data_IF_478619101788
#
_entry.id   IF_478619101788
#
_cell.length_a   1.000
_cell.length_b   1.000
_cell.length_c   1.000
_cell.angle_alpha   90.00
_cell.angle_beta   90.00
_cell.angle_gamma   90.00
#
_symmetry.space_group_name_H-M   'P 1'
#
loop_
_entity.id
_entity.type
_entity.pdbx_description
1 polymer ?
#
# COMPACT_ATOMS: atom_id res chain seq x y z
N UNK A 1 8.85 24.73 33.18
CA UNK A 1 9.61 25.06 32.43
C UNK A 1 10.07 24.07 30.98
N UNK A 2 9.76 24.01 29.89
CA UNK A 2 9.39 25.57 28.55
C UNK A 2 8.40 24.59 27.72
N UNK A 3 7.43 25.62 27.30
CA UNK A 3 6.61 25.10 26.25
C UNK A 3 7.43 24.90 25.23
N UNK A 4 7.82 23.94 24.35
CA UNK A 4 7.76 24.00 22.78
C UNK A 4 6.58 23.79 21.69
N UNK A 5 6.06 24.60 21.17
CA UNK A 5 5.16 24.18 20.34
C UNK A 5 5.94 24.17 19.22
N UNK A 6 6.15 23.13 18.24
CA UNK A 6 6.27 23.31 17.20
C UNK A 6 5.31 22.71 15.96
N UNK A 7 4.53 24.17 15.55
CA UNK A 7 4.13 23.74 13.79
C UNK A 7 5.20 23.66 13.36
N UNK A 8 4.67 22.39 12.77
CA UNK A 8 5.61 22.18 11.24
C UNK A 8 4.37 22.33 10.08
N UNK A 9 4.39 23.69 9.60
CA UNK A 9 3.66 24.22 8.55
C UNK A 9 3.95 22.87 6.71
N UNK A 10 2.73 22.82 6.43
CA UNK A 10 2.91 22.06 5.45
C UNK A 10 3.53 22.60 4.38
N UNK A 11 3.99 21.40 3.21
CA UNK A 11 4.12 21.95 1.49
C UNK A 11 5.49 22.62 1.21
N UNK A 12 6.34 21.62 0.80
CA UNK A 12 7.15 22.32 -0.74
C UNK A 12 8.33 21.70 -1.25
N UNK A 13 8.31 19.87 -1.40
CA UNK A 13 9.66 19.61 -2.83
C UNK A 13 9.17 18.09 -2.73
N UNK A 14 8.06 17.62 -2.86
CA UNK A 14 8.34 16.24 -3.81
C UNK A 14 7.09 16.64 -4.87
N UNK A 15 7.63 17.16 -6.12
CA UNK A 15 6.69 17.42 -7.50
C UNK A 15 6.28 16.38 -7.68
N UNK A 16 4.39 16.22 -7.43
CA UNK A 16 3.91 15.57 -8.86
C UNK A 16 4.32 15.43 -9.48
N UNK A 17 4.95 13.70 -10.16
CA UNK A 17 4.56 13.35 -11.31
C UNK A 17 4.63 11.98 -11.25
N UNK A 18 3.47 11.09 -10.72
CA UNK A 18 3.13 9.79 -10.71
C UNK A 18 1.99 9.35 -10.58
N UNK A 19 0.97 10.09 -11.59
CA UNK A 19 -0.03 9.71 -11.56
C UNK A 19 -0.71 9.17 -13.50
N UNK A 20 -0.60 8.11 -13.16
CA UNK A 20 -0.75 7.55 -14.94
C UNK A 20 -0.06 6.50 -15.37
N UNK A 21 0.52 5.50 -14.68
CA UNK A 21 0.56 3.67 -15.64
C UNK A 21 1.01 3.17 -13.99
N UNK A 22 0.62 1.31 -14.24
CA UNK A 22 0.29 0.73 -13.47
C UNK A 22 1.16 0.37 -12.22
N UNK A 23 1.12 0.85 -10.87
CA UNK A 23 1.41 0.82 -9.98
C UNK A 23 2.14 -0.50 -9.12
N UNK A 24 2.01 -1.60 -9.84
CA UNK A 24 2.44 -2.58 -9.64
C UNK A 24 3.27 -3.33 -10.39
N UNK A 25 3.90 -2.91 -11.47
CA UNK A 25 5.28 -3.12 -12.29
C UNK A 25 6.31 -2.16 -12.02
N UNK A 26 6.12 -1.10 -11.55
CA UNK A 26 6.96 0.01 -11.78
C UNK A 26 8.27 -0.07 -10.70
N UNK A 27 7.84 -0.93 -9.56
CA UNK A 27 8.87 -1.06 -8.26
C UNK A 27 9.60 -2.45 -8.35
N UNK A 28 10.66 -2.96 -8.35
CA UNK A 28 11.47 -4.31 -8.31
C UNK A 28 10.80 -4.83 -6.40
N UNK A 29 10.84 -5.94 -6.12
CA UNK A 29 11.10 -6.50 -4.84
C UNK A 29 11.72 -5.61 -3.83
N UNK A 30 12.69 -5.16 -4.06
CA UNK A 30 13.36 -5.06 -3.05
C UNK A 30 13.33 -3.35 -2.94
N UNK A 31 12.51 -2.89 -3.74
CA UNK A 31 12.25 -1.25 -3.56
C UNK A 31 10.79 -1.50 -2.97
N UNK A 32 9.79 -2.10 -3.24
CA UNK A 32 8.53 -2.42 -2.04
C UNK A 32 9.42 -2.91 -1.04
N UNK A 33 10.10 -3.82 -0.86
CA UNK A 33 10.49 -4.49 0.47
C UNK A 33 10.93 -2.93 1.84
N UNK A 34 11.99 -2.06 0.75
CA UNK A 34 12.71 -0.81 0.88
C UNK A 34 11.62 0.13 1.89
N UNK A 35 10.61 0.68 0.39
CA UNK A 35 9.34 1.71 1.19
C UNK A 35 8.62 1.15 1.94
N UNK A 36 8.15 -0.12 2.17
CA UNK A 36 7.45 -0.73 3.16
C UNK A 36 8.33 0.24 4.92
N UNK A 37 9.92 -0.68 4.65
CA UNK A 37 10.42 -0.54 5.85
C UNK A 37 10.83 1.30 6.48
N UNK A 38 10.99 1.78 5.52
CA UNK A 38 10.75 3.40 5.57
C UNK A 38 9.86 3.44 6.18
N UNK A 39 8.50 3.39 5.24
CA UNK A 39 6.70 3.90 6.12
C UNK A 39 7.35 3.38 7.54
N UNK A 40 7.07 2.13 7.89
CA UNK A 40 7.22 1.91 9.21
C UNK A 40 8.23 2.46 10.04
N UNK A 41 9.36 2.47 10.01
CA UNK A 41 10.52 3.35 10.64
C UNK A 41 10.43 4.64 11.30
N UNK A 42 9.96 5.60 9.67
CA UNK A 42 9.06 7.15 10.02
C UNK A 42 8.10 6.85 10.85
N UNK A 43 6.93 6.26 10.88
CA UNK A 43 5.97 6.10 11.35
C UNK A 43 5.57 5.20 13.07
N UNK A 44 6.49 4.18 13.34
CA UNK A 44 6.42 3.55 13.97
C UNK A 44 7.50 3.60 15.47
N UNK A 45 7.88 4.41 14.86
CA UNK A 45 9.57 4.72 15.82
C UNK A 45 10.19 3.74 16.91
N UNK A 46 10.55 2.58 15.60
CA UNK A 46 10.88 1.17 16.17
C UNK A 46 12.25 1.47 16.66
N UNK A 47 12.79 0.65 17.68
CA UNK A 47 14.22 0.32 18.08
C UNK A 47 14.85 -0.45 16.93
N UNK A 48 16.47 -0.37 16.94
CA UNK A 48 17.41 -0.99 15.91
C UNK A 48 16.96 -2.54 15.68
N UNK A 49 16.47 -3.41 16.81
CA UNK A 49 16.85 -4.57 16.72
C UNK A 49 15.06 -4.84 15.96
N UNK A 50 13.81 -3.83 16.26
CA UNK A 50 12.68 -4.38 15.72
C UNK A 50 13.00 -3.82 14.15
N UNK A 51 13.70 -2.76 13.39
CA UNK A 51 14.28 -2.20 11.98
C UNK A 51 14.70 -3.11 11.28
N UNK A 52 15.93 -3.92 11.80
CA UNK A 52 16.50 -5.40 11.30
C UNK A 52 15.60 -6.19 10.90
N UNK A 53 14.56 -6.77 11.83
CA UNK A 53 13.67 -7.89 11.59
C UNK A 53 12.46 -7.64 11.08
N UNK A 54 12.08 -6.47 10.58
CA UNK A 54 11.20 -5.83 10.28
C UNK A 54 11.80 -5.78 8.34
N UNK A 55 12.52 -5.21 8.15
CA UNK A 55 13.37 -4.92 7.23
C UNK A 55 13.58 -6.57 6.60
N UNK A 56 14.17 -7.61 7.00
CA UNK A 56 14.38 -8.87 6.88
C UNK A 56 12.94 -9.38 6.07
N UNK A 57 11.96 -9.18 7.43
CA UNK A 57 10.41 -9.67 6.92
C UNK A 57 9.80 -9.22 5.78
N UNK A 58 10.09 -7.69 5.76
CA UNK A 58 9.70 -7.22 4.76
C UNK A 58 9.91 -7.67 3.52
N UNK A 59 11.37 -8.15 2.91
CA UNK A 59 11.94 -8.27 2.23
C UNK A 59 11.25 -9.81 1.61
N UNK A 60 11.55 -10.90 2.58
CA UNK A 60 10.57 -12.27 2.89
C UNK A 60 9.01 -12.19 2.01
N UNK A 61 8.16 -11.29 2.49
CA UNK A 61 6.76 -11.12 1.99
C UNK A 61 7.03 -10.45 0.65
N UNK A 62 7.75 -9.39 0.09
CA UNK A 62 7.91 -9.29 -0.82
C UNK A 62 8.08 -10.32 -2.09
N UNK A 63 9.11 -11.26 -1.78
CA UNK A 63 9.56 -11.69 -2.75
C UNK A 63 8.25 -13.28 -2.53
N UNK A 64 7.40 -13.76 -1.82
CA UNK A 64 6.28 -13.91 -1.93
C UNK A 64 4.97 -13.46 -2.82
N UNK A 65 5.23 -12.03 -2.34
CA UNK A 65 4.41 -11.27 -3.57
C UNK A 65 4.91 -11.47 -4.75
N UNK A 66 5.69 -11.29 -4.74
CA UNK A 66 6.16 -11.58 -6.27
C UNK A 66 6.11 -13.08 -7.09
N UNK A 67 6.16 -14.50 -6.01
CA UNK A 67 6.14 -15.34 -6.62
C UNK A 67 4.19 -15.62 -7.41
N UNK A 68 3.75 -15.04 -6.14
CA UNK A 68 1.92 -15.24 -6.16
C UNK A 68 1.67 -14.82 -7.99
N UNK A 69 2.55 -13.30 -8.22
CA UNK A 69 2.35 -12.99 -10.09
C UNK A 69 1.95 -13.96 -11.19
N UNK A 70 3.01 -15.47 -10.90
CA UNK A 70 2.76 -16.59 -11.90
C UNK A 70 1.69 -17.44 -11.67
N UNK A 71 1.13 -17.12 -10.64
CA UNK A 71 -0.18 -18.11 -10.49
C UNK A 71 -1.59 -17.94 -11.48
N UNK A 72 -2.50 -19.01 -11.45
CA UNK A 72 -3.08 -18.52 -12.81
C UNK A 72 -4.22 -18.27 -12.13
N UNK A 73 -5.16 -17.32 -12.52
CA UNK A 73 -6.04 -16.83 -12.44
C UNK A 73 -6.70 -15.78 -11.45
N UNK A 74 -7.36 -14.75 -11.41
CA UNK A 74 -7.65 -13.41 -10.75
C UNK A 74 -8.11 -13.93 -9.32
N UNK A 75 -9.08 -15.27 -8.99
CA UNK A 75 -9.25 -15.41 -7.40
C UNK A 75 -8.20 -15.90 -7.01
N UNK A 76 -7.03 -17.10 -7.34
CA UNK A 76 -6.07 -17.73 -6.83
C UNK A 76 -5.25 -16.44 -6.52
N UNK A 77 -5.07 -15.41 -7.50
CA UNK A 77 -4.00 -14.51 -7.17
C UNK A 77 -4.31 -14.18 -5.76
N UNK A 78 -5.80 -13.14 -5.73
CA UNK A 78 -6.50 -13.01 -4.70
C UNK A 78 -6.31 -13.22 -3.23
N UNK A 79 -6.72 -14.60 -3.22
CA UNK A 79 -6.84 -15.36 -1.87
C UNK A 79 -5.11 -15.46 -1.56
N UNK A 80 -4.39 -16.09 -2.92
CA UNK A 80 -2.83 -16.27 -2.22
C UNK A 80 -2.31 -14.97 -1.44
N UNK A 81 -2.58 -13.26 -2.46
CA UNK A 81 -2.05 -12.23 -1.55
C UNK A 81 -2.63 -12.10 -0.37
N UNK A 82 -3.95 -12.53 0.06
CA UNK A 82 -4.65 -12.11 1.23
C UNK A 82 -4.22 -13.22 1.96
N UNK A 83 -4.24 -14.36 2.01
CA UNK A 83 -3.06 -15.03 2.76
C UNK A 83 -1.49 -14.65 3.44
N UNK A 84 -0.95 -14.49 2.20
CA UNK A 84 0.43 -13.78 2.60
C UNK A 84 0.51 -12.45 3.38
N UNK A 85 -1.03 -11.86 3.06
CA UNK A 85 -0.51 -10.31 4.17
C UNK A 85 -1.09 -10.79 5.40
N UNK A 86 -1.96 -11.54 5.78
CA UNK A 86 -2.35 -12.13 6.99
C UNK A 86 -1.19 -12.86 7.77
N UNK A 87 -0.75 -13.59 7.17
CA UNK A 87 0.56 -13.97 7.68
C UNK A 87 1.91 -13.09 7.97
N UNK A 88 2.02 -12.23 7.34
CA UNK A 88 2.55 -11.32 7.74
C UNK A 88 2.32 -10.70 8.75
N UNK A 89 1.24 -10.49 9.05
CA UNK A 89 0.99 -9.38 10.00
C UNK A 89 0.69 -10.70 11.85
N UNK A 90 0.79 -11.57 11.48
CA UNK A 90 1.35 -12.36 12.39
C UNK A 90 2.20 -12.34 12.61
N UNK A 91 3.41 -12.34 11.98
CA UNK A 91 4.81 -11.91 12.43
C UNK A 91 4.83 -10.38 12.92
N UNK A 92 4.55 -9.84 12.24
CA UNK A 92 4.77 -8.14 12.56
C UNK A 92 4.09 -8.04 13.94
N UNK A 93 2.85 -8.42 14.67
CA UNK A 93 2.37 -8.32 16.06
C UNK A 93 3.46 -9.23 17.08
N UNK A 94 4.19 -10.21 16.57
CA UNK A 94 5.22 -10.50 17.70
C UNK A 94 6.53 -9.25 17.62
N UNK A 95 6.25 -8.37 16.47
CA UNK A 95 7.66 -7.73 16.62
C UNK A 95 7.46 -6.24 17.17
N UNK A 96 6.68 -5.68 16.89
CA UNK A 96 5.72 -4.75 17.38
C UNK A 96 5.42 -4.83 18.37
N UNK A 97 4.86 -3.95 19.34
CA UNK A 97 4.50 -3.56 21.00
C UNK A 97 3.09 -3.15 20.00
N UNK A 98 1.99 -3.58 21.02
CA UNK A 98 0.69 -3.25 20.97
C UNK A 98 -0.18 -1.93 19.83
N UNK A 99 1.13 -0.87 20.75
CA UNK A 99 0.51 0.52 20.41
C UNK A 99 0.84 0.75 18.78
N UNK A 100 2.00 0.27 18.35
CA UNK A 100 2.72 0.07 16.90
C UNK A 100 1.77 -0.89 16.31
N UNK A 101 1.30 -2.02 16.59
CA UNK A 101 0.70 -2.87 15.92
C UNK A 101 -0.50 -2.42 15.15
N UNK A 102 -1.36 -1.69 16.71
CA UNK A 102 -2.69 -1.18 16.59
C UNK A 102 -2.78 0.16 15.36
N UNK A 103 -1.76 1.16 15.41
CA UNK A 103 -1.44 1.97 14.46
C UNK A 103 -1.45 1.88 13.21
N UNK A 104 -0.21 0.29 12.56
CA UNK A 104 -0.02 -0.26 11.66
C UNK A 104 -1.11 -0.68 11.19
N UNK A 105 -2.49 -1.80 11.40
CA UNK A 105 -3.60 -2.31 11.11
C UNK A 105 -4.71 -1.15 11.20
N UNK A 106 -4.79 -0.08 11.77
CA UNK A 106 -5.01 1.48 11.35
C UNK A 106 -5.07 1.80 9.94
N UNK A 107 -3.63 1.95 9.60
CA UNK A 107 -3.08 2.26 8.42
C UNK A 107 -3.37 1.76 7.19
N UNK A 108 -3.35 0.18 7.48
CA UNK A 108 -3.50 -0.32 6.42
C UNK A 108 -5.12 -0.56 6.24
N UNK A 109 -6.04 0.04 6.96
CA UNK A 109 -7.26 -0.31 6.76
C UNK A 109 -7.97 0.86 6.29
N UNK A 110 -7.07 2.04 6.33
CA UNK A 110 -7.23 3.18 5.82
C UNK A 110 -6.96 2.89 4.10
N UNK A 111 -5.66 2.46 3.69
CA UNK A 111 -5.28 2.88 2.72
C UNK A 111 -6.13 1.86 1.76
N UNK A 112 -6.63 0.27 2.39
CA UNK A 112 -7.66 -0.32 1.93
C UNK A 112 -8.79 0.04 1.64
N UNK A 113 -9.21 1.20 2.46
CA UNK A 113 -10.68 2.00 2.32
C UNK A 113 -10.39 2.81 0.96
N UNK A 114 -9.43 3.37 1.13
CA UNK A 114 -9.06 4.20 -0.16
C UNK A 114 -8.55 3.67 -1.35
N UNK A 115 -8.02 2.59 -1.72
CA UNK A 115 -7.51 1.62 -2.80
C UNK A 115 -9.41 1.00 -3.36
N UNK A 116 -10.40 0.58 -2.52
CA UNK A 116 -11.58 0.30 -2.60
C UNK A 116 -12.18 1.12 -3.43
N UNK A 117 -12.54 2.63 -2.99
CA UNK A 117 -12.66 4.07 -3.12
C UNK A 117 -12.39 4.03 -4.81
N UNK A 118 -11.05 4.66 -4.84
CA UNK A 118 -10.69 4.78 -6.14
C UNK A 118 -10.91 3.49 -7.33
N UNK A 119 -11.03 2.70 -7.19
CA UNK A 119 -11.67 1.41 -7.90
C UNK A 119 -12.88 1.66 -8.17
N UNK A 120 -13.52 1.91 -6.95
CA UNK A 120 -14.95 2.09 -7.28
C UNK A 120 -15.69 3.72 -8.23
N UNK A 121 -14.62 4.17 -8.16
CA UNK A 121 -14.58 5.86 -9.04
C UNK A 121 -13.99 5.15 -10.53
N UNK A 122 -12.99 4.83 -10.55
CA UNK A 122 -12.65 4.17 -11.84
C UNK A 122 -13.62 3.37 -12.58
N UNK A 123 -14.62 2.30 -11.97
CA UNK A 123 -15.76 1.59 -12.66
C UNK A 123 -16.64 2.54 -12.91
N UNK A 124 -17.08 3.92 -11.94
CA UNK A 124 -18.14 4.63 -12.46
C UNK A 124 -17.58 5.35 -14.12
N UNK A 125 -16.36 6.19 -13.75
CA UNK A 125 -15.42 6.86 -14.93
C UNK A 125 -16.04 5.93 -16.28
N UNK A 126 -15.38 4.80 -16.22
CA UNK A 126 -15.27 4.18 -17.09
C UNK A 126 -16.63 3.49 -17.96
N UNK A 127 -17.31 3.43 -17.02
CA UNK A 127 -19.35 3.03 -17.35
C UNK A 127 -19.60 4.71 -18.24
N UNK A 128 -19.16 5.39 -17.72
CA UNK A 128 -19.47 6.89 -18.12
C UNK A 128 -19.22 7.08 -19.58
N UNK A 129 -17.37 6.83 -19.65
CA UNK A 129 -17.09 6.55 -20.87
C UNK A 129 -18.22 5.87 -22.01
N UNK A 130 -18.35 4.54 -22.07
CA UNK A 130 -18.88 3.64 -22.71
C UNK A 130 -20.39 4.32 -23.04
N UNK A 131 -21.03 4.61 -21.84
CA UNK A 131 -22.09 4.96 -22.40
C UNK A 131 -21.85 6.21 -22.94
N UNK A 132 -21.61 7.38 -22.83
CA UNK A 132 -21.35 8.67 -23.67
C UNK A 132 -21.04 8.51 -25.44
N UNK A 133 -19.65 7.40 -25.41
CA UNK A 133 -19.37 6.69 -26.81
C UNK A 133 -20.44 6.21 -27.84
N UNK A 134 -21.54 5.65 -26.91
CA UNK A 134 -22.66 4.97 -27.71
C UNK A 134 -23.52 6.13 -27.99
N UNK A 135 -23.70 7.09 -27.38
CA UNK A 135 -24.80 8.12 -27.73
C UNK A 135 -24.06 9.04 -28.68
N UNK A 136 -23.09 9.29 -29.15
CA UNK A 136 -21.98 9.62 -30.30
C UNK A 136 -22.59 9.03 -31.53
N UNK A 137 -22.32 7.90 -31.54
CA UNK A 137 -22.89 6.68 -32.48
C UNK A 137 -24.20 6.47 -33.38
N UNK A 138 -25.33 7.28 -32.11
CA UNK A 138 -26.50 7.35 -32.98
C UNK A 138 -27.29 8.17 -33.19
N UNK A 139 -26.03 9.36 -33.26
CA UNK A 139 -26.26 10.73 -33.96
C UNK A 139 -25.27 11.07 -35.07
N UNK A 140 -24.98 10.46 -35.60
CA UNK A 140 -24.36 10.47 -37.12
C UNK A 140 -25.49 9.88 -38.00
#
# INVERSE_FOLDING_TARGET
>A
MRRIILVSLFLSAFSMKIFGQGYGEKYSLEERAQMQTEWMKENLQLNDSQLLKIEALNLEYALKMEKIKGLDGNLSKLKAARKTSDEKDTKLKQLLNSEQFEFYQDKRKELRKKGMEMAKEQKKQGGLYHLTSNLKTYKS
#
